data_IF_174909180948
#
_entry.id   IF_174909180948
#
_cell.length_a   1.000
_cell.length_b   1.000
_cell.length_c   1.000
_cell.angle_alpha   90.00
_cell.angle_beta   90.00
_cell.angle_gamma   90.00
#
_symmetry.space_group_name_H-M   'P 1'
#
loop_
_entity.id
_entity.type
_entity.pdbx_description
1 polymer ?
#
# COMPACT_ATOMS: atom_id res chain seq x y z
N UNK A 1 14.89 -24.09 9.58
CA UNK A 1 14.68 -23.27 10.23
C UNK A 1 13.56 -21.96 9.60
N UNK A 2 12.97 -22.09 10.12
CA UNK A 2 11.48 -21.43 9.76
C UNK A 2 11.60 -20.31 9.92
N UNK A 3 11.77 -19.34 8.78
CA UNK A 3 11.24 -18.53 8.51
C UNK A 3 10.18 -17.71 8.45
N UNK A 4 9.53 -16.63 9.22
CA UNK A 4 7.93 -16.56 9.20
C UNK A 4 8.42 -14.89 7.61
N UNK A 5 7.68 -14.76 6.84
CA UNK A 5 7.47 -13.66 5.87
C UNK A 5 6.38 -13.06 6.19
N UNK A 6 6.27 -11.85 6.03
CA UNK A 6 5.16 -11.03 6.04
C UNK A 6 5.04 -10.20 4.86
N UNK A 7 3.59 -10.73 4.19
CA UNK A 7 3.24 -10.12 3.21
C UNK A 7 1.92 -8.76 3.28
N UNK A 8 2.37 -7.75 3.87
CA UNK A 8 1.66 -6.91 4.01
C UNK A 8 1.70 -5.77 2.33
N UNK A 9 0.38 -6.08 1.87
CA UNK A 9 -0.08 -5.92 0.68
C UNK A 9 -0.69 -4.38 0.82
N UNK A 10 0.35 -3.34 0.95
CA UNK A 10 0.05 -1.96 0.79
C UNK A 10 0.95 -1.33 -0.31
N UNK A 11 0.29 -1.43 -2.06
CA UNK A 11 0.24 0.14 -2.27
C UNK A 11 -1.01 0.01 -3.47
N UNK A 12 -1.55 -1.42 -3.39
CA UNK A 12 -2.78 -1.73 -4.09
C UNK A 12 -3.75 -1.96 -4.10
N UNK A 13 -4.39 -1.87 -3.05
CA UNK A 13 -5.57 -1.85 -2.26
C UNK A 13 -6.46 -0.33 -2.55
N UNK A 14 -5.09 0.76 -2.27
CA UNK A 14 -5.62 2.43 -1.88
C UNK A 14 -6.28 2.32 -3.64
N UNK A 15 -5.80 1.77 -4.85
CA UNK A 15 -6.41 2.21 -6.25
C UNK A 15 -7.63 1.90 -6.56
N UNK A 16 -8.26 1.36 -5.95
CA UNK A 16 -9.90 1.08 -7.02
C UNK A 16 -11.08 0.68 -5.87
N UNK A 17 -11.49 2.07 -5.33
CA UNK A 17 -12.84 2.43 -5.05
C UNK A 17 -12.94 3.82 -5.73
N UNK A 18 -12.48 4.65 -6.83
CA UNK A 18 -13.62 5.71 -7.20
C UNK A 18 -14.85 6.11 -7.10
N UNK A 19 -15.33 6.52 -5.72
CA UNK A 19 -16.60 6.94 -6.22
C UNK A 19 -17.22 7.68 -4.11
N UNK A 20 -17.73 9.07 -4.28
CA UNK A 20 -18.21 10.02 -3.09
C UNK A 20 -18.90 9.34 -1.94
N UNK A 21 -18.74 9.96 -1.01
CA UNK A 21 -19.67 10.59 -0.33
C UNK A 21 -19.10 11.17 1.02
N UNK A 22 -19.14 12.75 1.84
CA UNK A 22 -18.99 13.45 2.43
C UNK A 22 -19.89 13.44 3.43
N UNK A 23 -19.00 13.10 4.73
CA UNK A 23 -19.93 12.92 6.15
C UNK A 23 -18.77 13.79 6.88
N UNK A 24 -18.72 15.10 7.53
CA UNK A 24 -17.82 15.71 8.40
C UNK A 24 -18.16 15.04 9.66
N UNK A 25 -16.93 15.17 10.38
CA UNK A 25 -16.36 15.19 12.41
C UNK A 25 -15.16 15.60 12.44
N UNK A 26 -15.27 16.62 13.65
CA UNK A 26 -14.28 17.46 13.97
C UNK A 26 -12.96 16.70 14.54
N UNK A 27 -11.95 16.90 13.34
CA UNK A 27 -10.67 17.09 14.39
C UNK A 27 -10.32 18.52 14.79
N UNK A 28 -9.57 18.51 15.69
CA UNK A 28 -8.59 19.39 16.39
C UNK A 28 -8.13 20.43 15.47
N UNK A 29 -8.32 21.60 15.83
CA UNK A 29 -7.83 22.79 14.40
C UNK A 29 -6.52 23.52 15.29
N UNK A 30 -5.23 22.71 14.57
CA UNK A 30 -4.30 23.56 14.44
C UNK A 30 -4.50 24.77 13.58
N UNK A 31 -4.64 26.18 14.46
CA UNK A 31 -5.51 26.99 12.83
C UNK A 31 -3.12 28.11 12.79
N UNK A 32 -3.15 28.03 11.92
CA UNK A 32 -2.21 28.84 11.53
C UNK A 32 -3.13 30.32 11.53
N UNK A 33 -2.71 30.89 12.33
CA UNK A 33 -4.10 32.11 12.76
C UNK A 33 -3.34 33.46 12.64
N UNK A 34 -2.47 33.53 11.17
CA UNK A 34 -1.91 35.04 11.15
C UNK A 34 -2.32 35.26 9.49
N UNK A 35 -3.43 35.96 9.89
CA UNK A 35 -3.93 36.58 8.67
C UNK A 35 -2.78 37.59 7.53
N UNK A 36 -2.19 37.08 6.68
CA UNK A 36 -1.47 38.32 6.14
C UNK A 36 -1.73 39.50 6.27
N UNK A 37 -0.77 40.25 6.68
CA UNK A 37 -0.52 41.95 6.79
C UNK A 37 -1.23 42.83 5.73
N UNK A 38 -0.83 42.31 4.23
CA UNK A 38 -1.37 42.46 3.04
C UNK A 38 -2.75 41.97 2.18
N UNK A 39 -3.36 42.37 1.17
CA UNK A 39 -4.52 41.92 0.59
C UNK A 39 -3.48 41.27 -0.81
N UNK A 40 -3.69 39.90 -1.09
CA UNK A 40 -3.31 39.23 -2.21
C UNK A 40 -3.99 39.50 -3.22
N UNK A 41 -4.09 39.79 -4.67
CA UNK A 41 -4.68 39.88 -5.81
C UNK A 41 -3.90 39.09 -7.10
N UNK A 42 -4.38 38.30 -7.67
CA UNK A 42 -4.12 37.70 -8.72
C UNK A 42 -4.57 38.31 -10.26
N UNK A 43 -3.73 38.95 -10.95
CA UNK A 43 -4.81 39.69 -12.36
C UNK A 43 -3.76 39.04 -13.39
N UNK A 44 -4.73 38.97 -14.68
CA UNK A 44 -4.28 38.55 -15.54
C UNK A 44 -3.97 39.56 -17.08
N UNK A 45 -3.09 39.69 -17.35
CA UNK A 45 -2.48 40.84 -18.10
C UNK A 45 -1.62 40.63 -19.51
N UNK A 46 -2.24 40.45 -20.76
CA UNK A 46 -0.95 40.18 -21.55
C UNK A 46 0.00 41.25 -21.75
N UNK A 47 1.32 40.69 -22.18
CA UNK A 47 2.76 41.38 -22.88
C UNK A 47 3.86 41.08 -21.85
N UNK A 48 3.37 40.69 -20.54
CA UNK A 48 4.49 39.85 -19.85
C UNK A 48 5.00 40.88 -18.39
N UNK A 49 5.90 40.77 -17.91
CA UNK A 49 6.32 41.09 -16.49
C UNK A 49 6.30 42.39 -15.89
N UNK A 50 7.31 43.18 -17.68
CA UNK A 50 6.96 44.56 -17.66
C UNK A 50 6.00 45.39 -17.36
N UNK A 51 5.08 45.37 -18.71
CA UNK A 51 3.52 45.70 -18.26
C UNK A 51 2.60 45.32 -16.69
N UNK A 52 2.89 44.12 -16.36
CA UNK A 52 2.40 43.93 -15.28
C UNK A 52 2.95 44.70 -13.81
N UNK A 53 4.13 45.18 -14.10
CA UNK A 53 4.92 46.15 -12.60
C UNK A 53 4.17 47.51 -13.02
N UNK A 54 4.42 47.62 -14.61
CA UNK A 54 3.16 49.25 -14.82
C UNK A 54 1.88 49.14 -14.28
N UNK A 55 1.26 48.17 -14.55
CA UNK A 55 -0.02 47.84 -13.90
C UNK A 55 -0.20 48.17 -12.34
N UNK A 56 0.78 47.43 -11.93
CA UNK A 56 1.06 47.38 -10.09
C UNK A 56 0.80 48.75 -9.41
N UNK A 57 2.15 49.24 -10.22
CA UNK A 57 1.88 50.68 -10.00
C UNK A 57 0.91 51.91 -10.40
N UNK A 58 0.65 51.53 -11.32
CA UNK A 58 -0.89 52.48 -11.68
C UNK A 58 -2.03 52.21 -10.16
N UNK A 59 -2.03 51.07 -10.31
CA UNK A 59 -3.26 50.39 -9.14
C UNK A 59 -2.63 50.50 -7.45
N UNK A 60 -1.60 51.44 -7.73
CA UNK A 60 -0.77 51.23 -6.01
C UNK A 60 -0.80 49.92 -5.62
N UNK A 61 -0.27 48.90 -6.08
CA UNK A 61 -0.29 47.57 -5.70
C UNK A 61 1.35 46.98 -6.07
N UNK A 62 2.05 46.46 -5.32
CA UNK A 62 3.34 46.54 -5.02
C UNK A 62 3.18 44.95 -6.20
N UNK A 63 4.33 44.72 -7.51
CA UNK A 63 4.32 43.28 -8.02
C UNK A 63 5.39 42.36 -7.15
N UNK A 64 4.84 41.27 -6.83
CA UNK A 64 5.62 39.99 -6.28
C UNK A 64 6.39 39.38 -7.44
N UNK A 65 5.48 38.75 -8.38
CA UNK A 65 6.04 37.12 -8.94
C UNK A 65 4.86 37.12 -10.48
N UNK A 66 5.47 36.13 -11.37
CA UNK A 66 4.26 35.59 -11.98
C UNK A 66 3.41 34.79 -11.08
N UNK A 67 2.68 34.03 -11.29
CA UNK A 67 2.00 32.28 -10.78
C UNK A 67 2.67 31.67 -11.63
N UNK A 68 3.15 30.63 -10.92
CA UNK A 68 4.30 29.62 -11.46
C UNK A 68 2.90 28.52 -11.89
N UNK A 69 3.45 28.41 -13.81
CA UNK A 69 2.97 27.95 -14.30
C UNK A 69 1.55 27.67 -14.98
N UNK A 70 1.42 29.43 -14.91
CA UNK A 70 0.15 30.42 -15.53
C UNK A 70 1.09 31.33 -16.67
N UNK A 71 0.31 31.51 -18.02
CA UNK A 71 0.72 32.79 -18.48
C UNK A 71 0.11 33.58 -18.50
N UNK A 72 0.68 34.28 -18.14
CA UNK A 72 0.44 36.26 -17.78
C UNK A 72 -0.40 36.05 -16.38
N UNK A 73 -0.15 35.86 -15.37
CA UNK A 73 -0.93 35.74 -14.14
C UNK A 73 0.36 36.17 -13.23
N UNK A 74 -0.48 37.37 -13.09
CA UNK A 74 0.69 37.86 -11.96
C UNK A 74 -0.07 38.19 -10.38
N UNK A 75 0.91 37.95 -9.47
CA UNK A 75 0.04 37.95 -7.84
C UNK A 75 1.71 39.59 -7.59
N UNK A 76 -0.31 40.37 -7.13
CA UNK A 76 0.35 41.48 -6.87
C UNK A 76 -0.38 41.75 -5.17
N UNK A 77 0.31 42.13 -4.69
CA UNK A 77 0.05 43.20 -2.66
C UNK A 77 -0.10 44.66 -2.30
N UNK A 78 -1.48 44.77 -1.70
CA UNK A 78 -1.58 46.02 -1.31
C UNK A 78 -0.25 46.19 0.17
N UNK A 79 -0.07 47.68 0.22
CA UNK A 79 1.01 47.98 1.15
C UNK A 79 0.36 47.75 2.61
N UNK A 80 -0.93 47.46 2.67
CA UNK A 80 -1.63 47.46 3.74
C UNK A 80 -3.00 47.01 3.50
N UNK A 81 -3.54 46.15 5.04
CA UNK A 81 -4.72 45.38 4.83
C UNK A 81 -5.75 46.24 5.77
N UNK A 82 -7.05 47.09 4.77
CA UNK A 82 -7.86 47.68 5.38
C UNK A 82 -9.14 47.67 4.65
N UNK A 83 -10.08 47.39 5.36
CA UNK A 83 -11.68 47.19 4.41
C UNK A 83 -11.68 48.27 3.67
N UNK A 84 -11.75 49.38 3.84
CA UNK A 84 -11.48 50.84 3.18
C UNK A 84 -10.68 50.88 1.72
N UNK A 85 -9.19 50.16 2.17
CA UNK A 85 -8.33 49.73 1.17
C UNK A 85 -8.76 48.48 0.08
N UNK A 86 -9.58 47.71 0.07
CA UNK A 86 -9.95 46.53 -0.26
C UNK A 86 -11.10 46.91 -0.94
N UNK A 87 -11.87 47.95 -1.16
CA UNK A 87 -13.12 48.43 -1.95
C UNK A 87 -12.39 49.62 -3.19
N UNK A 88 -11.38 49.75 -2.21
CA UNK A 88 -10.93 50.98 -3.00
C UNK A 88 -9.64 50.11 -4.30
N UNK A 89 -9.30 49.13 -3.63
CA UNK A 89 -8.03 48.56 -4.60
C UNK A 89 -8.92 48.26 -5.84
N UNK A 90 -9.70 47.20 -5.22
CA UNK A 90 -10.77 46.29 -6.07
C UNK A 90 -11.15 47.10 -6.99
N UNK A 91 -11.60 48.09 -6.96
CA UNK A 91 -12.55 48.98 -7.98
C UNK A 91 -11.59 49.72 -8.91
N UNK A 92 -10.09 50.01 -8.37
CA UNK A 92 -8.97 50.32 -9.24
C UNK A 92 -8.80 49.49 -10.40
N UNK A 93 -8.42 48.09 -9.78
CA UNK A 93 -8.71 47.15 -10.42
C UNK A 93 -9.42 46.54 -11.91
N UNK A 94 -10.50 46.51 -11.35
CA UNK A 94 -11.36 46.18 -12.34
C UNK A 94 -11.83 47.70 -13.34
N UNK A 95 -11.71 48.67 -12.94
CA UNK A 95 -11.38 49.77 -13.86
C UNK A 95 -9.89 49.92 -14.87
N UNK A 96 -9.02 49.31 -14.42
CA UNK A 96 -7.59 48.82 -15.30
C UNK A 96 -7.94 48.36 -16.97
N UNK A 97 -8.22 49.58 -17.65
CA UNK A 97 -7.84 48.53 -19.27
C UNK A 97 -6.89 47.14 -19.65
N UNK A 98 -6.10 47.37 -18.49
CA UNK A 98 -5.09 46.59 -18.67
C UNK A 98 -5.16 45.00 -18.10
N UNK A 99 -6.16 44.97 -17.21
CA UNK A 99 -6.98 43.54 -16.41
C UNK A 99 -7.95 43.15 -17.29
N UNK A 100 -7.16 41.82 -17.65
CA UNK A 100 -8.44 41.07 -18.41
C UNK A 100 -9.25 39.79 -17.46
N UNK A 101 -8.62 40.08 -16.27
CA UNK A 101 -9.26 39.17 -15.23
C UNK A 101 -8.74 39.52 -14.14
N UNK A 102 -8.97 39.56 -13.01
CA UNK A 102 -8.25 39.69 -11.13
C UNK A 102 -9.19 39.02 -10.13
N UNK A 103 -8.75 38.38 -9.21
CA UNK A 103 -9.76 37.89 -8.52
C UNK A 103 -8.57 38.13 -6.97
N UNK A 104 -9.20 38.79 -5.76
CA UNK A 104 -8.34 38.77 -4.37
C UNK A 104 -8.52 37.39 -3.82
N UNK A 105 -7.24 36.86 -3.36
CA UNK A 105 -6.75 35.88 -3.10
C UNK A 105 -7.08 35.71 -1.34
N UNK A 106 -7.61 34.90 -1.48
CA UNK A 106 -8.69 34.49 0.02
C UNK A 106 -7.80 33.44 0.82
N UNK A 107 -7.23 33.84 1.93
CA UNK A 107 -6.80 32.37 2.94
C UNK A 107 -7.65 31.21 3.01
N UNK A 108 -7.13 29.92 2.43
CA UNK A 108 -8.23 28.94 2.83
C UNK A 108 -7.66 27.95 3.97
N UNK A 109 -8.73 27.68 4.34
CA UNK A 109 -8.05 27.24 5.78
C UNK A 109 -8.48 25.39 5.47
N UNK A 110 -7.40 24.78 5.02
CA UNK A 110 -7.16 23.31 4.72
C UNK A 110 -6.42 23.00 6.17
N UNK A 111 -7.69 21.41 6.57
CA UNK A 111 -7.28 20.82 7.65
C UNK A 111 -6.47 19.49 6.62
N UNK A 112 -5.38 19.26 7.78
CA UNK A 112 -4.72 17.82 7.11
C UNK A 112 -5.94 16.66 7.73
N UNK A 113 -6.71 15.99 6.50
CA UNK A 113 -7.11 15.13 7.22
C UNK A 113 -6.54 13.73 8.34
N UNK A 114 -6.82 13.74 9.19
CA UNK A 114 -6.17 12.42 10.14
C UNK A 114 -7.60 12.12 10.81
N UNK A 115 -7.90 11.09 10.33
CA UNK A 115 -9.36 9.75 10.91
C UNK A 115 -8.28 9.62 11.53
N UNK A 116 -8.35 9.96 13.13
CA UNK A 116 -8.27 9.20 14.24
C UNK A 116 -9.60 8.15 14.79
N UNK A 117 -9.83 7.32 13.78
CA UNK A 117 -10.79 6.34 13.97
C UNK A 117 -10.04 5.21 15.17
N UNK A 118 -10.06 5.40 15.91
CA UNK A 118 -9.45 4.19 17.38
C UNK A 118 -10.21 3.04 16.79
N UNK A 119 -9.44 2.13 16.44
CA UNK A 119 -9.79 0.50 15.72
C UNK A 119 -9.63 -0.22 17.08
N UNK A 120 -10.62 -0.60 17.95
CA UNK A 120 -10.36 -1.42 18.99
C UNK A 120 -10.83 -2.86 18.56
N UNK A 121 -9.60 -3.47 18.14
CA UNK A 121 -9.82 -5.28 18.31
C UNK A 121 -9.87 -6.02 19.57
N UNK A 122 -10.71 -7.22 19.80
CA UNK A 122 -10.50 -7.69 20.56
C UNK A 122 -9.81 -8.88 20.03
N UNK A 123 -8.64 -8.93 19.00
CA UNK A 123 -8.29 -9.89 18.81
C UNK A 123 -7.02 -10.16 19.60
N UNK A 124 -6.58 -11.21 20.60
CA UNK A 124 -5.54 -11.22 21.32
C UNK A 124 -4.13 -11.15 21.27
N UNK A 125 -3.75 -10.89 19.88
CA UNK A 125 -2.15 -10.58 19.26
C UNK A 125 -2.40 -9.12 18.70
N UNK A 126 -3.15 -8.73 18.43
CA UNK A 126 -3.42 -6.84 17.91
C UNK A 126 -2.87 -6.09 19.00
N UNK A 127 -2.57 -5.83 20.30
CA UNK A 127 -1.52 -5.65 20.92
C UNK A 127 0.31 -5.87 20.12
N UNK A 128 0.56 -7.11 19.46
CA UNK A 128 1.66 -7.21 19.54
C UNK A 128 2.12 -6.67 18.00
N UNK A 129 0.82 -6.61 17.22
CA UNK A 129 0.90 -6.07 15.75
C UNK A 129 1.46 -4.47 16.12
N UNK A 130 2.50 -4.49 16.41
CA UNK A 130 3.62 -3.22 15.94
C UNK A 130 3.82 -2.24 14.71
N UNK A 131 3.57 -3.20 13.64
CA UNK A 131 3.63 -3.05 12.15
C UNK A 131 2.25 -2.40 12.01
N UNK A 132 1.18 -2.29 12.32
CA UNK A 132 -0.18 -1.97 12.30
C UNK A 132 -0.30 -0.62 12.52
N UNK A 133 0.31 -0.22 14.37
CA UNK A 133 -0.46 0.60 15.50
C UNK A 133 0.35 1.08 15.89
N UNK A 134 1.48 1.32 15.68
CA UNK A 134 2.81 1.84 16.73
C UNK A 134 2.93 3.55 16.03
N UNK A 135 2.68 3.86 15.12
CA UNK A 135 2.46 5.49 14.83
C UNK A 135 1.26 6.33 15.53
N UNK A 136 0.55 5.60 15.74
CA UNK A 136 -0.92 5.66 16.06
C UNK A 136 -0.73 6.27 17.64
N UNK A 137 0.01 5.55 18.03
CA UNK A 137 0.61 5.30 19.47
C UNK A 137 1.55 6.09 19.96
N UNK A 138 2.06 6.74 18.64
CA UNK A 138 3.19 7.68 19.22
C UNK A 138 4.48 7.62 19.10
N UNK A 139 4.69 6.01 18.90
CA UNK A 139 5.89 5.05 19.08
C UNK A 139 6.86 4.92 17.95
N UNK A 140 6.81 5.50 16.92
CA UNK A 140 7.52 5.13 15.23
C UNK A 140 6.89 5.26 14.36
N UNK A 141 7.19 4.52 13.45
CA UNK A 141 6.78 4.01 12.13
C UNK A 141 6.27 2.85 12.46
N UNK A 142 4.78 2.58 11.33
CA UNK A 142 4.12 1.47 11.45
C UNK A 142 3.65 1.42 9.48
N UNK A 143 2.71 0.92 9.36
CA UNK A 143 2.49 0.47 7.80
C UNK A 143 1.49 1.87 7.60
N UNK A 144 0.62 2.45 8.40
CA UNK A 144 -0.41 3.64 8.41
C UNK A 144 -1.44 2.90 7.29
N UNK A 145 -1.41 1.56 8.38
CA UNK A 145 -2.65 0.69 7.84
C UNK A 145 -3.88 1.57 8.75
N UNK A 146 -4.41 1.93 9.74
CA UNK A 146 -5.37 2.54 10.49
C UNK A 146 -6.14 3.93 9.46
N UNK A 147 -5.20 4.21 8.37
CA UNK A 147 -5.73 5.40 7.93
C UNK A 147 -6.34 5.07 6.74
N UNK A 148 -5.75 3.54 6.11
CA UNK A 148 -6.35 2.91 5.55
C UNK A 148 -8.07 2.59 5.67
N UNK A 149 -7.87 2.09 6.77
CA UNK A 149 -9.06 1.30 7.59
C UNK A 149 -10.49 2.98 7.59
N UNK A 150 -9.66 3.61 8.61
CA UNK A 150 -10.55 5.21 8.65
C UNK A 150 -11.05 5.85 7.48
N UNK A 151 -10.35 5.46 6.51
CA UNK A 151 -11.67 5.94 5.56
C UNK A 151 -12.23 4.58 4.04
N UNK A 152 -12.32 3.83 5.30
CA UNK A 152 -13.05 2.40 4.45
C UNK A 152 -12.91 1.91 4.15
N UNK A 153 -11.56 1.61 3.65
CA UNK A 153 -10.90 0.82 3.03
C UNK A 153 -10.23 -1.16 3.97
N UNK A 154 -11.37 -1.97 3.45
CA UNK A 154 -10.47 -3.08 4.31
C UNK A 154 -10.91 -4.18 3.73
N UNK A 155 -10.30 -4.27 2.02
CA UNK A 155 -10.29 -5.28 1.01
C UNK A 155 -11.48 -6.08 0.63
N UNK A 156 -12.83 -5.18 1.10
CA UNK A 156 -14.04 -6.02 0.46
C UNK A 156 -14.08 -5.89 -0.58
N UNK A 157 -14.06 -7.06 -1.25
CA UNK A 157 -14.53 -7.09 -2.96
C UNK A 157 -13.26 -7.27 -3.66
N UNK A 158 -12.26 -7.74 -2.38
CA UNK A 158 -10.83 -8.28 -3.56
C UNK A 158 -10.26 -9.69 -3.19
N UNK A 159 -9.76 -10.30 -3.92
CA UNK A 159 -9.87 -11.59 -3.56
C UNK A 159 -8.38 -12.29 -3.96
N UNK A 160 -7.80 -12.54 -2.84
CA UNK A 160 -6.39 -12.92 -2.73
C UNK A 160 -6.38 -14.37 -2.79
N UNK A 161 -5.02 -14.90 -3.32
CA UNK A 161 -4.73 -16.42 -3.36
C UNK A 161 -3.24 -16.24 -2.78
N UNK A 162 -2.54 -17.29 -1.37
CA UNK A 162 -1.24 -17.38 -1.12
C UNK A 162 -1.18 -18.60 -2.31
N UNK A 163 0.04 -18.51 -2.95
CA UNK A 163 1.12 -19.62 -3.47
C UNK A 163 2.12 -20.33 -2.93
N UNK A 164 1.76 -21.35 -1.88
CA UNK A 164 2.39 -21.74 -1.33
C UNK A 164 2.19 -23.21 -1.10
N UNK A 165 2.03 -23.67 0.40
CA UNK A 165 2.69 -25.44 1.75
C UNK A 165 1.16 -25.45 2.02
N UNK A 166 0.33 -24.85 1.22
CA UNK A 166 -1.40 -24.50 1.63
C UNK A 166 -2.12 -23.96 2.92
N UNK A 167 -3.63 -23.94 2.79
CA UNK A 167 -4.24 -23.01 3.18
C UNK A 167 -5.34 -23.97 4.71
N UNK A 168 -4.92 -23.53 6.07
CA UNK A 168 -5.96 -24.06 6.95
C UNK A 168 -6.91 -23.26 6.90
N UNK A 169 -7.41 -23.50 5.63
CA UNK A 169 -9.04 -22.57 5.78
C UNK A 169 -10.25 -23.30 7.15
N UNK A 170 -10.12 -24.35 7.56
CA UNK A 170 -10.99 -24.42 8.64
C UNK A 170 -10.26 -23.31 10.10
N UNK A 171 -9.34 -22.59 9.96
CA UNK A 171 -8.87 -21.95 11.07
C UNK A 171 -9.94 -20.67 11.38
N UNK A 172 -10.03 -20.56 12.78
CA UNK A 172 -11.21 -20.01 13.61
C UNK A 172 -11.42 -18.36 12.48
N UNK A 173 -9.95 -17.64 12.09
CA UNK A 173 -9.36 -16.65 12.25
C UNK A 173 -9.38 -16.47 10.48
N UNK A 174 -9.56 -17.79 9.43
CA UNK A 174 -9.49 -17.90 8.13
C UNK A 174 -11.18 -18.09 7.43
N UNK A 175 -11.71 -19.17 8.56
CA UNK A 175 -12.60 -19.70 8.03
C UNK A 175 -14.00 -18.66 7.18
N UNK A 176 -14.24 -17.49 7.70
CA UNK A 176 -15.40 -16.36 7.16
C UNK A 176 -14.66 -15.69 6.24
N UNK A 177 -13.26 -15.46 5.80
CA UNK A 177 -12.65 -14.94 4.84
C UNK A 177 -12.60 -15.82 3.86
N UNK A 178 -12.56 -17.10 4.07
CA UNK A 178 -12.00 -18.64 3.32
C UNK A 178 -12.70 -18.31 1.46
N UNK A 179 -12.14 -18.42 0.16
CA UNK A 179 -12.68 -18.39 -0.65
C UNK A 179 -12.18 -19.94 -1.34
N UNK A 180 -13.01 -20.84 -1.75
CA UNK A 180 -12.63 -21.59 -2.29
C UNK A 180 -12.53 -21.84 -4.03
N UNK A 181 -13.14 -21.17 -4.77
CA UNK A 181 -12.76 -20.03 -5.71
C UNK A 181 -11.31 -19.72 -6.31
N UNK A 182 -10.40 -19.21 -5.13
CA UNK A 182 -9.16 -18.82 -5.04
C UNK A 182 -8.35 -19.84 -4.45
N UNK A 183 -8.96 -20.93 -4.50
CA UNK A 183 -8.08 -22.13 -3.87
C UNK A 183 -7.74 -23.42 -4.76
N UNK A 184 -6.63 -24.39 -4.66
CA UNK A 184 -6.82 -25.65 -5.15
C UNK A 184 -5.58 -26.22 -4.53
N UNK A 185 -5.37 -27.42 -4.82
CA UNK A 185 -4.19 -28.58 -4.48
C UNK A 185 -3.66 -28.89 -5.53
N UNK A 186 -2.28 -28.11 -6.23
CA UNK A 186 -1.48 -28.64 -7.31
C UNK A 186 -0.86 -30.07 -6.72
N UNK A 187 -0.56 -30.30 -5.68
CA UNK A 187 0.29 -31.86 -4.94
C UNK A 187 -0.55 -32.98 -5.76
N UNK A 188 -1.59 -32.61 -5.22
CA UNK A 188 -2.69 -33.88 -5.27
C UNK A 188 -3.71 -33.58 -6.12
N UNK A 189 -3.59 -32.46 -7.07
CA UNK A 189 -4.88 -32.02 -7.98
C UNK A 189 -5.79 -32.62 -7.92
N UNK A 190 -6.70 -31.93 -6.87
CA UNK A 190 -7.85 -31.63 -6.38
C UNK A 190 -8.14 -30.04 -5.83
N UNK A 191 -9.53 -29.88 -5.02
CA UNK A 191 -10.16 -28.80 -4.46
C UNK A 191 -9.48 -28.27 -3.23
N UNK A 192 -8.79 -29.34 -2.54
CA UNK A 192 -8.76 -28.84 -0.75
C UNK A 192 -7.42 -28.54 -0.84
N UNK A 193 -7.28 -27.54 -0.65
CA UNK A 193 -5.87 -26.91 -0.22
C UNK A 193 -4.86 -26.73 0.91
N UNK A 194 -5.70 -28.19 1.88
CA UNK A 194 -5.87 -28.13 3.41
C UNK A 194 -4.01 -28.63 3.57
N UNK A 195 -3.38 -28.02 3.93
CA UNK A 195 -2.25 -28.17 4.13
C UNK A 195 -1.50 -30.01 5.36
N UNK A 196 -0.61 -30.32 4.95
CA UNK A 196 -0.54 -31.62 5.17
C UNK A 196 -0.22 -31.89 6.78
N UNK A 197 -1.06 -32.23 7.39
CA UNK A 197 -0.90 -32.20 8.87
C UNK A 197 -0.24 -32.98 9.72
N UNK A 198 0.59 -34.25 8.46
CA UNK A 198 2.02 -34.78 9.10
C UNK A 198 3.00 -34.25 9.15
N UNK A 199 3.34 -33.03 8.83
CA UNK A 199 4.33 -32.12 9.13
C UNK A 199 4.17 -31.68 9.18
N UNK A 200 3.62 -30.97 10.02
CA UNK A 200 2.82 -29.49 10.23
C UNK A 200 3.85 -28.38 10.46
N UNK A 201 4.71 -28.80 10.87
CA UNK A 201 6.13 -27.47 10.79
C UNK A 201 6.50 -27.07 9.74
N UNK A 202 6.47 -27.62 8.44
CA UNK A 202 6.47 -27.70 7.43
C UNK A 202 5.70 -26.99 6.09
N UNK A 203 4.30 -27.13 6.70
CA UNK A 203 3.21 -26.52 5.80
C UNK A 203 2.57 -25.93 6.63
N UNK A 204 3.21 -25.26 7.33
CA UNK A 204 2.62 -23.89 8.46
C UNK A 204 2.71 -22.25 7.70
N UNK A 205 3.14 -22.41 5.98
CA UNK A 205 3.82 -21.05 6.23
C UNK A 205 2.38 -20.25 5.50
N UNK A 206 2.18 -20.94 4.22
CA UNK A 206 1.02 -20.39 3.94
C UNK A 206 -0.48 -19.76 4.43
N UNK A 207 -0.95 -20.51 5.58
CA UNK A 207 -1.77 -20.40 6.32
C UNK A 207 -1.66 -18.83 7.17
N UNK A 208 -0.26 -18.60 7.36
CA UNK A 208 0.64 -17.86 8.31
C UNK A 208 0.37 -16.08 7.34
N UNK A 209 1.01 -16.71 6.14
CA UNK A 209 0.80 -15.65 5.14
C UNK A 209 -0.70 -15.31 4.67
N UNK A 210 -1.63 -15.91 4.51
CA UNK A 210 -3.42 -16.11 4.79
C UNK A 210 -3.42 -15.00 5.61
N UNK A 211 -2.99 -15.62 7.11
CA UNK A 211 -3.71 -14.72 8.47
C UNK A 211 -3.54 -12.82 8.04
N UNK A 212 -1.84 -12.82 7.74
CA UNK A 212 -1.39 -11.51 7.74
C UNK A 212 -2.54 -10.71 6.91
N UNK A 213 -3.08 -10.98 5.64
CA UNK A 213 -4.11 -10.35 4.75
C UNK A 213 -5.07 -9.95 4.82
N UNK A 214 -5.79 -11.13 5.54
CA UNK A 214 -7.16 -11.68 5.56
C UNK A 214 -7.68 -12.30 7.33
N UNK A 215 -7.10 -12.59 7.71
CA UNK A 215 -7.48 -12.84 9.11
C UNK A 215 -8.50 -11.62 9.91
N UNK A 216 -9.83 -12.10 10.18
CA UNK A 216 -10.62 -11.82 10.37
C UNK A 216 -10.98 -11.35 11.73
N UNK A 217 -10.60 -9.47 11.77
CA UNK A 217 -11.19 -9.00 12.98
C UNK A 217 -12.01 -9.54 13.38
N UNK A 218 -11.83 -8.80 14.96
CA UNK A 218 -12.91 -8.37 16.42
C UNK A 218 -13.68 -9.70 16.30
N UNK A 219 -12.90 -11.04 16.45
CA UNK A 219 -13.55 -12.62 16.17
C UNK A 219 -12.67 -13.52 17.45
N UNK A 220 -11.76 -12.20 18.75
CA UNK A 220 -11.19 -12.65 19.75
C UNK A 220 -10.10 -14.02 19.40
N UNK A 221 -9.80 -14.19 18.23
CA UNK A 221 -8.67 -15.05 17.43
C UNK A 221 -7.54 -14.28 17.17
N UNK A 222 -6.46 -14.99 17.81
CA UNK A 222 -5.42 -14.36 16.46
C UNK A 222 -5.12 -12.90 16.78
N UNK A 223 -4.97 -12.93 15.12
CA UNK A 223 -4.71 -11.21 14.61
C UNK A 223 -5.31 -10.72 13.69
N UNK A 224 -5.67 -9.66 13.12
CA UNK A 224 -6.48 -9.05 12.39
C UNK A 224 -5.82 -8.89 10.91
N UNK A 225 -6.33 -9.33 10.10
CA UNK A 225 -5.81 -9.21 8.85
C UNK A 225 -5.54 -7.79 8.25
N UNK A 226 -4.58 -7.23 7.22
CA UNK A 226 -4.43 -5.92 6.45
C UNK A 226 -6.11 -5.65 6.01
N UNK A 227 -6.65 -6.95 5.24
CA UNK A 227 -7.58 -6.81 4.17
C UNK A 227 -8.32 -7.46 4.94
N UNK A 228 -8.68 -7.28 6.27
CA UNK A 228 -9.98 -8.51 7.37
C UNK A 228 -11.00 -8.75 6.52
N UNK A 229 -11.35 -8.03 5.38
CA UNK A 229 -12.69 -8.35 4.77
C UNK A 229 -12.89 -8.57 3.32
N UNK A 230 -11.67 -8.54 2.85
CA UNK A 230 -11.10 -9.43 1.29
C UNK A 230 -11.44 -11.06 1.56
N UNK A 231 -11.39 -11.62 0.49
CA UNK A 231 -11.44 -13.29 0.73
C UNK A 231 -10.27 -13.83 -0.15
N UNK A 232 -9.82 -14.90 0.63
CA UNK A 232 -8.62 -15.44 0.90
C UNK A 232 -8.86 -17.04 -0.07
N UNK A 233 -7.60 -17.49 -0.51
CA UNK A 233 -7.93 -18.60 -1.22
C UNK A 233 -6.36 -18.76 -1.04
N UNK A 234 -6.17 -20.04 -0.68
CA UNK A 234 -4.52 -20.92 -1.09
C UNK A 234 -4.58 -22.13 -2.08
N UNK A 235 -2.99 -21.74 -2.65
CA UNK A 235 -3.45 -22.94 -3.71
C UNK A 235 -1.59 -23.70 -3.43
N UNK A 236 -1.96 -25.18 -2.83
CA UNK A 236 -1.26 -25.73 -2.53
C UNK A 236 0.18 -26.31 -3.27
N UNK A 237 0.96 -25.97 -3.34
CA UNK A 237 2.12 -26.18 -4.53
C UNK A 237 3.46 -26.95 -3.98
N UNK A 238 3.92 -26.21 -2.54
CA UNK A 238 5.45 -26.23 -2.27
C UNK A 238 5.39 -27.56 -1.55
N UNK A 239 4.30 -28.26 -1.10
CA UNK A 239 4.62 -29.95 -0.09
C UNK A 239 4.79 -30.97 -1.56
N UNK A 240 5.55 -30.56 -2.35
CA UNK A 240 5.49 -32.19 -3.22
C UNK A 240 6.88 -31.38 -4.61
N UNK A 241 6.59 -32.54 -5.68
CA UNK A 241 7.86 -32.01 -6.75
C UNK A 241 7.28 -30.70 -7.54
N UNK A 242 8.29 -29.75 -7.71
CA UNK A 242 7.47 -28.26 -8.55
C UNK A 242 8.35 -28.54 -9.60
N UNK A 243 7.75 -28.16 -10.89
CA UNK A 243 8.07 -28.33 -12.34
C UNK A 243 7.64 -27.08 -12.88
N UNK A 244 7.85 -26.54 -13.84
CA UNK A 244 7.49 -25.42 -14.91
C UNK A 244 5.99 -25.46 -15.19
N UNK A 245 5.57 -26.74 -15.42
CA UNK A 245 4.12 -27.03 -15.32
C UNK A 245 3.44 -26.93 -14.11
N UNK A 246 3.60 -27.49 -13.19
CA UNK A 246 3.14 -26.45 -12.22
C UNK A 246 3.02 -25.05 -11.08
N UNK A 247 4.03 -24.83 -11.38
CA UNK A 247 4.25 -23.16 -11.65
C UNK A 247 2.99 -22.57 -12.57
N UNK A 248 2.89 -22.64 -13.53
CA UNK A 248 2.40 -22.45 -14.74
C UNK A 248 0.82 -22.59 -14.23
N UNK A 249 0.41 -23.51 -13.79
CA UNK A 249 -0.63 -24.12 -13.61
C UNK A 249 -1.50 -23.12 -12.54
N UNK A 250 -0.37 -22.70 -11.06
CA UNK A 250 -0.98 -22.26 -9.96
C UNK A 250 -0.91 -20.68 -10.58
N UNK A 251 -0.20 -20.22 -11.40
CA UNK A 251 0.32 -18.34 -12.03
C UNK A 251 -1.00 -17.95 -12.93
N UNK A 252 -1.28 -19.40 -13.31
CA UNK A 252 -2.64 -19.21 -14.14
C UNK A 252 -3.88 -19.58 -13.74
N UNK A 253 -3.76 -20.26 -12.36
CA UNK A 253 -5.21 -20.58 -12.01
C UNK A 253 -6.30 -19.64 -11.67
N UNK A 254 -7.34 -19.44 -12.64
CA UNK A 254 -8.84 -18.41 -11.76
C UNK A 254 -8.04 -16.87 -12.13
N UNK A 255 -7.10 -16.70 -12.86
CA UNK A 255 -6.97 -15.44 -13.55
C UNK A 255 -7.75 -14.50 -13.81
N UNK A 256 -8.92 -14.88 -14.24
CA UNK A 256 -10.35 -14.17 -14.54
C UNK A 256 -11.19 -13.77 -12.99
N UNK A 257 -10.87 -14.19 -11.96
CA UNK A 257 -11.66 -14.41 -10.54
C UNK A 257 -10.65 -13.87 -9.33
N UNK A 258 -9.38 -14.08 -9.86
CA UNK A 258 -8.52 -13.74 -8.31
C UNK A 258 -7.39 -12.97 -8.56
N UNK A 259 -7.56 -11.53 -7.74
CA UNK A 259 -6.87 -10.07 -8.05
C UNK A 259 -5.38 -10.04 -7.94
N UNK A 260 -5.11 -10.57 -6.85
CA UNK A 260 -3.68 -10.77 -6.04
C UNK A 260 -3.33 -12.20 -6.14
N UNK A 261 -2.00 -12.51 -6.43
CA UNK A 261 -1.38 -13.52 -6.19
C UNK A 261 0.02 -13.18 -5.28
N UNK A 262 0.38 -13.69 -4.28
CA UNK A 262 1.20 -13.73 -3.51
C UNK A 262 2.05 -15.10 -3.07
N UNK A 263 3.05 -14.89 -3.33
CA UNK A 263 4.48 -15.96 -3.50
C UNK A 263 5.52 -15.04 -3.09
N UNK A 264 6.71 -16.30 -2.14
CA UNK A 264 7.43 -16.37 -1.69
C UNK A 264 8.52 -17.82 -1.38
N UNK A 265 8.47 -17.76 -2.95
CA UNK A 265 9.05 -19.28 -3.37
C UNK A 265 10.25 -18.65 -4.81
N UNK A 266 11.12 -19.55 -5.01
CA UNK A 266 11.86 -19.01 -5.95
C UNK A 266 13.18 -20.09 -6.07
N UNK A 267 14.33 -19.61 -7.09
CA UNK A 267 15.38 -20.53 -6.63
C UNK A 267 15.98 -20.49 -5.24
N UNK A 268 17.03 -21.56 -5.19
CA UNK A 268 17.27 -21.57 -3.68
C UNK A 268 18.45 -20.59 -3.25
N UNK A 269 17.95 -20.07 -2.06
CA UNK A 269 18.76 -18.84 -1.45
C UNK A 269 20.24 -18.72 -1.39
N UNK A 270 21.07 -19.66 -1.81
CA UNK A 270 22.76 -19.99 -1.26
C UNK A 270 23.39 -18.84 -2.11
N UNK A 271 23.45 -17.89 -2.65
CA UNK A 271 24.03 -16.67 -3.49
C UNK A 271 24.68 -17.62 -4.45
N UNK A 272 24.45 -18.65 -4.88
CA UNK A 272 25.14 -19.41 -6.02
C UNK A 272 24.33 -19.62 -7.12
N UNK A 273 23.09 -19.61 -7.12
CA UNK A 273 22.29 -19.85 -8.54
C UNK A 273 21.34 -18.80 -8.97
N UNK A 274 21.44 -18.76 -10.28
CA UNK A 274 21.11 -18.04 -11.00
C UNK A 274 19.63 -18.76 -11.61
N UNK A 275 18.41 -18.82 -11.69
CA UNK A 275 17.32 -18.74 -12.00
C UNK A 275 16.27 -18.12 -12.13
N UNK A 276 14.79 -18.84 -12.96
CA UNK A 276 14.07 -17.94 -13.14
C UNK A 276 12.70 -18.76 -13.88
N UNK A 277 11.47 -17.96 -14.35
CA UNK A 277 10.17 -19.08 -14.77
C UNK A 277 11.07 -19.74 -15.93
N UNK A 278 10.51 -21.03 -15.97
CA UNK A 278 10.14 -21.67 -17.30
C UNK A 278 9.63 -20.94 -18.30
N UNK A 279 9.41 -22.19 -19.25
CA UNK A 279 8.37 -21.96 -20.70
C UNK A 279 7.15 -21.35 -20.82
N UNK A 280 6.39 -22.37 -19.47
CA UNK A 280 4.89 -22.67 -19.41
C UNK A 280 4.37 -21.23 -18.14
N UNK A 281 4.98 -21.02 -16.96
CA UNK A 281 5.29 -19.84 -16.37
C UNK A 281 5.71 -18.27 -16.56
N UNK A 282 6.62 -18.42 -17.63
CA UNK A 282 6.40 -17.26 -18.11
C UNK A 282 5.41 -17.04 -19.03
N UNK A 283 4.47 -18.06 -19.54
CA UNK A 283 3.21 -17.52 -20.42
C UNK A 283 2.31 -17.08 -19.41
N UNK A 284 2.20 -17.97 -18.20
CA UNK A 284 1.63 -17.76 -17.58
C UNK A 284 1.56 -16.21 -17.21
N UNK A 285 2.10 -15.88 -16.17
CA UNK A 285 2.71 -14.55 -15.87
C UNK A 285 2.03 -13.54 -16.98
N UNK A 286 2.56 -13.52 -18.20
CA UNK A 286 2.09 -12.61 -19.65
C UNK A 286 0.48 -12.61 -19.97
N UNK A 287 -0.05 -14.09 -19.60
CA UNK A 287 -1.46 -14.06 -19.78
C UNK A 287 -2.17 -13.43 -18.68
N UNK A 288 -1.73 -13.47 -17.59
CA UNK A 288 -1.90 -12.67 -16.46
C UNK A 288 -2.46 -11.53 -16.42
N UNK A 289 -0.87 -10.66 -16.60
CA UNK A 289 -1.10 -9.48 -17.22
C UNK A 289 -1.78 -8.81 -17.86
N UNK A 290 -2.32 -9.52 -19.31
CA UNK A 290 -2.83 -8.96 -20.23
C UNK A 290 -4.33 -9.26 -20.01
N UNK A 291 -4.53 -10.23 -19.56
CA UNK A 291 -5.91 -10.93 -19.57
C UNK A 291 -6.90 -10.88 -18.22
N UNK A 292 -5.59 -11.22 -17.00
CA UNK A 292 -6.06 -10.99 -15.71
C UNK A 292 -7.00 -10.35 -15.26
N UNK A 293 -7.70 -9.95 -14.44
CA UNK A 293 -9.20 -9.58 -14.05
C UNK A 293 -10.08 -8.85 -14.66
N UNK A 294 -10.40 -9.11 -15.91
CA UNK A 294 -10.92 -9.12 -17.04
C UNK A 294 -10.11 -7.84 -18.07
N UNK A 295 -8.78 -7.91 -17.60
CA UNK A 295 -8.07 -6.98 -18.78
C UNK A 295 -7.47 -5.98 -18.09
N UNK A 296 -7.26 -5.82 -17.08
CA UNK A 296 -6.32 -5.26 -16.13
C UNK A 296 -5.26 -5.33 -15.32
N UNK A 297 -4.79 -6.76 -15.55
CA UNK A 297 -4.06 -7.61 -15.60
C UNK A 297 -3.88 -7.99 -13.70
N UNK A 298 -3.59 -9.57 -13.59
CA UNK A 298 -3.28 -9.93 -12.23
C UNK A 298 -1.93 -9.36 -11.79
N UNK A 299 -2.22 -9.02 -10.19
CA UNK A 299 -1.54 -8.83 -9.52
C UNK A 299 -0.79 -9.78 -8.89
N UNK A 300 1.00 -9.51 -9.21
CA UNK A 300 2.07 -10.71 -8.23
C UNK A 300 2.55 -10.14 -7.62
N UNK A 301 2.52 -10.31 -6.33
CA UNK A 301 3.25 -9.91 -5.13
C UNK A 301 4.34 -11.12 -5.23
N UNK A 302 5.73 -10.27 -5.06
CA UNK A 302 7.03 -11.72 -4.40
C UNK A 302 7.81 -11.37 -3.75
N UNK A 303 8.07 -11.81 -2.71
CA UNK A 303 9.35 -12.28 -1.94
C UNK A 303 10.63 -11.54 -2.51
N UNK A 304 11.84 -11.19 -2.12
CA UNK A 304 13.27 -10.71 -2.49
C UNK A 304 14.14 -11.92 -2.24
N UNK A 305 13.70 -12.80 -1.48
CA UNK A 305 14.74 -13.62 -0.91
C UNK A 305 15.31 -13.52 0.24
N UNK A 306 15.68 -14.80 0.60
CA UNK A 306 16.43 -14.72 2.37
C UNK A 306 18.13 -15.29 2.07
N UNK A 307 18.90 -15.03 1.26
CA UNK A 307 19.65 -15.38 0.94
C UNK A 307 20.84 -14.33 1.09
N UNK A 308 20.34 -13.35 1.79
CA UNK A 308 21.53 -12.40 2.42
C UNK A 308 22.32 -12.31 3.02
N UNK A 309 22.30 -13.34 4.41
CA UNK A 309 24.00 -13.88 4.65
C UNK A 309 24.77 -14.88 3.60
N UNK A 310 24.08 -15.16 3.05
CA UNK A 310 24.96 -16.33 1.92
C UNK A 310 25.56 -15.53 0.60
N UNK A 311 25.85 -13.71 0.80
CA UNK A 311 25.73 -13.13 -0.09
C UNK A 311 24.93 -12.64 -1.47
N UNK A 312 23.66 -13.38 -1.50
CA UNK A 312 22.53 -13.69 -2.73
C UNK A 312 22.08 -12.11 -3.00
N UNK A 313 21.86 -11.82 -4.18
CA UNK A 313 21.31 -10.96 -4.60
C UNK A 313 19.81 -11.58 -5.57
N UNK A 314 19.08 -10.85 -5.24
CA UNK A 314 17.64 -11.12 -5.99
C UNK A 314 17.46 -10.93 -7.16
N UNK A 315 18.73 -10.19 -7.99
CA UNK A 315 18.43 -10.13 -9.13
C UNK A 315 18.70 -11.23 -10.13
N UNK A 316 19.41 -12.23 -9.23
CA UNK A 316 19.65 -13.67 -9.94
C UNK A 316 18.00 -14.75 -9.80
N UNK A 317 16.88 -14.26 -9.02
CA UNK A 317 16.02 -14.82 -8.50
C UNK A 317 15.29 -13.88 -10.43
N UNK A 318 14.54 -15.06 -11.02
CA UNK A 318 13.87 -14.26 -12.29
C UNK A 318 12.47 -14.27 -11.88
N UNK A 319 12.10 -15.08 -10.38
CA UNK A 319 10.44 -14.54 -10.28
C UNK A 319 10.37 -13.11 -9.38
N UNK A 320 10.95 -12.92 -8.54
CA UNK A 320 11.79 -11.62 -7.81
C UNK A 320 12.12 -10.40 -8.56
N UNK A 321 13.03 -10.93 -9.91
CA UNK A 321 13.50 -9.83 -10.66
C UNK A 321 12.67 -9.15 -11.89
N UNK A 322 11.49 -10.14 -12.28
CA UNK A 322 10.33 -10.02 -12.99
C UNK A 322 10.07 -8.94 -13.08
N UNK A 323 9.89 -8.45 -14.56
CA UNK A 323 8.99 -6.98 -14.39
C UNK A 323 7.09 -6.88 -14.41
N UNK A 324 6.78 -8.47 -14.20
CA UNK A 324 5.32 -8.34 -13.43
C UNK A 324 5.32 -9.18 -12.47
N UNK A 325 6.16 -8.89 -11.81
CA UNK A 325 5.95 -9.14 -9.99
C UNK A 325 5.98 -7.94 -9.63
N UNK A 326 5.57 -7.53 -8.52
CA UNK A 326 6.10 -6.60 -7.04
C UNK A 326 6.82 -7.32 -6.26
N UNK A 327 8.18 -6.88 -6.64
CA UNK A 327 9.19 -7.72 -5.51
C UNK A 327 8.90 -6.45 -4.28
N UNK A 328 8.98 -7.32 -3.46
CA UNK A 328 8.70 -6.75 -1.77
C UNK A 328 10.13 -7.11 -0.78
N UNK A 329 10.83 -6.46 -0.12
CA UNK A 329 12.00 -6.69 0.58
C UNK A 329 11.19 -6.31 1.95
N UNK A 330 12.03 -6.84 3.04
CA UNK A 330 12.08 -6.85 4.61
C UNK A 330 12.58 -5.52 5.03
N UNK A 331 11.90 -5.02 6.37
CA UNK A 331 12.44 -4.40 7.13
C UNK A 331 12.34 -4.68 8.64
N UNK A 332 12.97 -4.43 9.56
CA UNK A 332 13.03 -5.00 10.58
C UNK A 332 12.23 -4.06 11.58
N UNK A 333 11.69 -4.61 13.02
CA UNK A 333 11.03 -3.62 13.83
C UNK A 333 11.89 -2.00 14.11
N UNK A 334 13.12 -2.00 14.03
CA UNK A 334 14.41 -0.72 14.18
C UNK A 334 14.04 -0.18 13.19
N UNK A 335 13.68 -0.19 11.87
CA UNK A 335 13.80 -0.31 10.63
C UNK A 335 14.81 -0.07 9.96
N UNK A 336 15.52 -1.39 10.54
CA UNK A 336 17.14 -1.86 9.95
C UNK A 336 16.58 -3.01 9.02
N UNK A 337 18.01 -2.77 8.41
CA UNK A 337 17.96 -3.90 7.32
C UNK A 337 18.55 -5.61 7.39
N UNK A 338 17.54 -6.27 7.58
CA UNK A 338 17.34 -7.46 7.98
C UNK A 338 18.51 -8.48 7.66
N UNK A 339 19.36 -9.35 8.42
CA UNK A 339 20.32 -9.94 8.03
C UNK A 339 20.35 -10.91 6.76
N UNK A 340 19.27 -11.40 6.53
CA UNK A 340 18.54 -12.54 5.42
C UNK A 340 18.06 -11.76 4.01
N UNK A 341 18.03 -10.15 4.18
CA UNK A 341 17.89 -8.92 2.78
C UNK A 341 18.65 -9.44 1.98
N UNK A 342 18.34 -9.91 0.69
CA UNK A 342 19.08 -9.88 -0.52
C UNK A 342 18.81 -8.15 -1.06
N UNK A 343 20.11 -8.00 -1.99
CA UNK A 343 19.75 -6.74 -2.46
C UNK A 343 19.87 -6.90 -3.96
N UNK A 344 19.02 -6.25 -4.84
CA UNK A 344 18.81 -6.19 -5.95
C UNK A 344 17.70 -4.54 -6.83
N UNK A 345 18.25 -4.49 -7.75
CA UNK A 345 17.66 -3.22 -8.68
C UNK A 345 16.23 -3.64 -8.90
N UNK A 346 15.49 -4.54 -8.89
CA UNK A 346 14.44 -5.19 -8.98
C UNK A 346 13.16 -4.65 -7.81
N UNK A 347 14.01 -4.78 -6.78
CA UNK A 347 12.85 -4.69 -6.13
C UNK A 347 12.23 -3.16 -6.01
N UNK A 348 10.82 -3.69 -5.71
CA UNK A 348 10.05 -1.94 -5.96
C UNK A 348 9.71 -1.41 -4.35
N UNK A 349 9.42 -2.18 -3.03
CA UNK A 349 8.94 -2.12 -2.03
C UNK A 349 9.67 -2.78 -0.84
N UNK A 350 9.08 -1.94 0.24
CA UNK A 350 9.91 -2.87 1.38
C UNK A 350 8.52 -2.53 2.47
N UNK A 351 8.14 -3.57 2.98
CA UNK A 351 7.34 -3.85 4.46
C UNK A 351 8.20 -4.77 5.49
N UNK A 352 7.31 -4.38 6.71
CA UNK A 352 7.58 -4.66 8.23
C UNK A 352 7.94 -6.13 7.91
N UNK A 353 9.28 -6.89 8.47
CA UNK A 353 9.08 -8.42 9.11
C UNK A 353 10.10 -8.71 9.90
N UNK A 354 10.83 -9.53 10.55
CA UNK A 354 11.56 -10.45 11.36
C UNK A 354 12.36 -9.37 11.15
N UNK A 355 13.72 -8.82 12.51
CA UNK A 355 14.66 -8.16 12.06
C UNK A 355 15.76 -8.84 12.64
N UNK A 356 17.39 -8.42 13.08
CA UNK A 356 17.56 -8.78 14.24
C UNK A 356 17.15 -9.97 15.26
N UNK A 357 17.97 -10.90 15.84
CA UNK A 357 17.54 -11.72 17.01
C UNK A 357 16.30 -10.67 18.09
N UNK A 358 17.18 -10.06 18.05
CA UNK A 358 16.91 -8.96 19.68
C UNK A 358 15.19 -7.58 19.16
N UNK A 359 15.27 -8.11 18.19
CA UNK A 359 13.89 -6.88 17.30
C UNK A 359 12.73 -8.45 17.42
N UNK A 360 11.37 -7.47 17.61
CA UNK A 360 9.81 -8.48 17.70
C UNK A 360 9.67 -8.97 16.54
N UNK A 361 9.17 -10.34 16.64
CA UNK A 361 8.59 -10.63 15.13
C UNK A 361 7.45 -9.74 14.91
N UNK A 362 6.55 -10.52 13.59
CA UNK A 362 5.24 -10.27 13.40
C UNK A 362 4.56 -11.20 13.96
N UNK A 363 3.37 -10.67 14.59
CA UNK A 363 1.95 -11.65 15.02
C UNK A 363 1.61 -12.23 13.74
N UNK A 364 1.19 -13.17 13.80
CA UNK A 364 0.69 -13.96 12.62
C UNK A 364 -0.31 -15.22 13.48
N UNK A 365 -1.19 -15.49 12.39
CA UNK A 365 -2.54 -16.74 12.60
C UNK A 365 -1.61 -18.02 13.00
N UNK A 366 -1.77 -18.75 13.98
CA UNK A 366 -0.92 -19.81 14.16
C UNK A 366 -1.60 -20.45 13.35
N UNK A 367 -0.62 -21.88 13.04
CA UNK A 367 -0.76 -23.22 12.16
C UNK A 367 -1.59 -23.94 13.14
N UNK A 368 -2.45 -24.15 14.08
CA UNK A 368 -3.36 -24.87 14.90
C UNK A 368 -4.58 -23.98 15.81
N UNK A 369 -5.29 -24.48 16.37
CA UNK A 369 -6.46 -23.93 17.60
C UNK A 369 -5.95 -24.63 18.57
N UNK A 370 -4.51 -24.18 19.03
CA UNK A 370 -4.20 -24.40 20.64
C UNK A 370 -4.73 -23.34 20.85
N UNK A 371 -5.53 -24.07 22.03
CA UNK A 371 -6.51 -23.05 23.02
C UNK A 371 -5.35 -22.46 23.88
N UNK A 372 -5.35 -21.07 23.67
CA UNK A 372 -5.11 -19.91 25.06
C UNK A 372 -5.26 -20.63 26.32
N UNK A 373 -4.43 -21.59 26.81
CA UNK A 373 -4.33 -21.98 28.31
C UNK A 373 -3.43 -21.07 29.32
#
# INVERSE_FOLDING_TARGET
>A
MNFEFVFALFTLIITVQSDMKDTSEKGSRVTWRREPPFEEWVIEIEGGVRKAKMAARSMGLNYVSPVLGFDNMYVLHSKYKSRTSEEKVGRRIRRSPLVLWAQKQVPLVRAKRSTSSEFHWNDPLYPEMWYIHRASQGQGYDMNVLEAWGLGYTGKGVVVTIMDDGIDYTHPDLVANYDPWASYDMNDNDRDPMPNLKNPDNNRHGTRCAGQIAAQGNNSVCVVGIAYNAKIGGIRMLDGYITDRVEAQTLKFNQSYIDIYSGSWGPEDTGKLYEGPGALARKAFHSGILNGRKGFGNIYVWASGNGGSMGDSCACDGYASSPYTLSVSGVGERNSRPWYLEKCSSTLVTTYSSGTPAEKMIAATRSTAVSVS
#
